data_IF_904095117432
#
_entry.id   IF_904095117432
#
_cell.length_a   1.000
_cell.length_b   1.000
_cell.length_c   1.000
_cell.angle_alpha   90.00
_cell.angle_beta   90.00
_cell.angle_gamma   90.00
#
_symmetry.space_group_name_H-M   'P 1'
#
loop_
_entity.id
_entity.type
_entity.pdbx_description
1 polymer ?
#
# COMPACT_ATOMS: atom_id res chain seq x y z
N UNK A 1 2.67 7.18 -13.42
CA UNK A 1 2.44 5.77 -12.96
C UNK A 1 1.50 5.62 -12.35
N UNK A 2 0.12 5.05 -12.64
CA UNK A 2 -0.96 4.67 -12.33
C UNK A 2 -1.85 3.26 -11.94
N UNK A 3 -2.59 2.94 -10.96
CA UNK A 3 -3.07 1.92 -10.36
C UNK A 3 -4.58 1.81 -10.09
N UNK A 4 -5.13 0.94 -11.32
CA UNK A 4 -6.43 0.87 -11.23
C UNK A 4 -7.29 -0.34 -10.69
N UNK A 5 -7.92 -0.32 -9.72
CA UNK A 5 -8.66 -1.39 -9.00
C UNK A 5 -9.89 -1.63 -9.09
N UNK A 6 -10.62 -2.22 -10.12
CA UNK A 6 -12.25 -2.45 -10.17
C UNK A 6 -12.72 -3.08 -9.03
N UNK A 7 -14.10 -2.02 -8.78
CA UNK A 7 -14.76 -2.68 -7.43
C UNK A 7 -16.16 -3.22 -7.90
N UNK A 8 -16.29 -3.02 -8.76
CA UNK A 8 -17.77 -3.69 -9.13
C UNK A 8 -18.27 -2.82 -9.75
N UNK A 9 -18.66 -1.31 -8.85
CA UNK A 9 -19.38 -0.42 -8.72
C UNK A 9 -19.05 0.42 -8.84
N UNK A 10 -17.30 0.55 -9.02
CA UNK A 10 -16.59 1.91 -9.40
C UNK A 10 -15.31 1.14 -9.21
N UNK A 11 -14.13 2.53 -10.35
CA UNK A 11 -12.67 2.31 -10.50
C UNK A 11 -12.10 3.23 -8.98
N UNK A 12 -11.57 2.59 -8.31
CA UNK A 12 -10.35 3.25 -7.58
C UNK A 12 -9.02 3.24 -8.33
N UNK A 13 -8.95 4.41 -8.54
CA UNK A 13 -7.72 5.28 -8.99
C UNK A 13 -6.55 5.43 -8.12
N UNK A 14 -5.48 4.73 -8.36
CA UNK A 14 -4.34 5.42 -7.44
C UNK A 14 -3.11 6.12 -8.41
N UNK A 15 -2.91 7.21 -8.08
CA UNK A 15 -1.90 8.01 -8.81
C UNK A 15 -0.76 8.51 -8.41
N UNK A 16 0.54 7.70 -8.84
CA UNK A 16 1.95 7.85 -7.84
C UNK A 16 2.49 9.42 -8.27
N UNK A 17 2.20 10.40 -7.39
CA UNK A 17 3.24 11.36 -7.36
C UNK A 17 4.59 11.07 -6.74
N UNK A 18 5.71 11.87 -6.86
CA UNK A 18 6.63 12.38 -5.88
C UNK A 18 6.84 12.26 -4.39
N UNK A 19 7.31 12.23 -3.51
CA UNK A 19 6.86 12.27 -1.96
C UNK A 19 7.17 14.25 -2.32
N UNK A 20 5.86 14.99 -0.93
CA UNK A 20 6.12 15.91 -1.44
C UNK A 20 5.45 16.93 -2.61
N UNK A 21 5.35 16.02 -3.63
CA UNK A 21 5.10 16.93 -5.01
C UNK A 21 2.93 16.80 -5.12
N UNK A 22 2.53 16.73 -3.64
CA UNK A 22 0.96 16.88 -3.77
C UNK A 22 0.78 17.91 -3.51
N UNK A 23 1.10 18.85 -3.58
CA UNK A 23 0.50 20.46 -3.12
C UNK A 23 0.86 21.06 -4.52
N UNK A 24 2.28 20.97 -4.83
CA UNK A 24 2.23 21.46 -6.85
C UNK A 24 1.14 20.44 -7.43
N UNK A 25 0.70 19.26 -7.42
CA UNK A 25 -0.32 18.93 -8.50
C UNK A 25 -1.37 19.19 -7.74
N UNK A 26 -1.81 19.93 -6.56
CA UNK A 26 -2.96 20.54 -6.39
C UNK A 26 -3.45 22.00 -6.23
N UNK A 27 -2.28 22.47 -7.21
CA UNK A 27 -2.54 23.86 -7.57
C UNK A 27 -2.70 24.19 -8.91
N UNK A 28 -2.27 22.99 -9.75
CA UNK A 28 -2.89 23.14 -11.06
C UNK A 28 -4.36 22.98 -11.16
N UNK A 29 -4.98 23.21 -12.14
CA UNK A 29 -6.60 22.97 -12.41
C UNK A 29 -6.85 21.91 -12.36
N UNK A 30 -7.68 21.30 -11.50
CA UNK A 30 -8.29 20.22 -11.80
C UNK A 30 -8.43 18.93 -13.04
N UNK A 31 -9.29 19.78 -14.37
CA UNK A 31 -9.00 19.39 -15.16
C UNK A 31 -7.83 18.89 -15.86
N UNK A 32 -6.90 19.59 -15.80
CA UNK A 32 -5.27 19.18 -16.13
C UNK A 32 -4.83 17.54 -16.00
N UNK A 33 -5.36 17.65 -14.86
CA UNK A 33 -4.94 16.16 -14.13
C UNK A 33 -6.02 15.22 -14.53
N UNK A 34 -7.21 15.49 -14.71
CA UNK A 34 -8.18 14.65 -15.27
C UNK A 34 -7.94 14.49 -16.77
N UNK A 35 -7.33 15.32 -17.59
CA UNK A 35 -6.71 14.68 -18.79
C UNK A 35 -5.44 14.14 -19.00
N UNK A 36 -4.60 14.32 -18.18
CA UNK A 36 -3.51 12.97 -17.61
C UNK A 36 -3.97 11.69 -17.57
N UNK A 37 -5.04 11.55 -16.26
CA UNK A 37 -5.94 10.28 -16.07
C UNK A 37 -6.44 9.57 -17.31
N UNK A 38 -7.07 10.44 -18.06
CA UNK A 38 -7.63 10.19 -19.66
C UNK A 38 -6.60 9.52 -20.54
N UNK A 39 -5.65 10.04 -20.46
CA UNK A 39 -4.14 10.03 -21.23
C UNK A 39 -3.12 8.42 -20.75
N UNK A 40 -3.80 8.20 -19.43
CA UNK A 40 -2.86 7.53 -19.06
C UNK A 40 -3.78 5.82 -19.23
N UNK A 41 -5.29 6.04 -19.23
CA UNK A 41 -6.72 5.36 -19.12
C UNK A 41 -7.31 5.44 -20.09
N UNK A 42 -7.42 5.46 -21.01
CA UNK A 42 -8.15 5.89 -22.29
C UNK A 42 -9.52 5.48 -21.88
N UNK A 43 -10.26 4.15 -21.56
CA UNK A 43 -10.89 3.88 -21.08
C UNK A 43 -11.61 3.71 -19.71
N UNK A 44 -11.46 4.79 -19.31
CA UNK A 44 -12.31 5.84 -18.59
C UNK A 44 -12.47 7.21 -18.75
N UNK A 45 -12.17 7.23 -20.16
CA UNK A 45 -11.74 9.14 -19.81
C UNK A 45 -13.02 9.85 -20.11
N UNK A 46 -14.05 8.98 -20.42
CA UNK A 46 -15.45 9.45 -20.15
C UNK A 46 -15.87 9.28 -18.72
N UNK A 47 -15.09 8.96 -18.17
CA UNK A 47 -15.38 9.53 -16.44
C UNK A 47 -14.60 10.17 -15.48
N UNK A 48 -13.96 10.46 -15.89
CA UNK A 48 -12.55 10.98 -15.22
C UNK A 48 -13.32 12.98 -14.82
N UNK A 49 -14.06 13.31 -15.01
CA UNK A 49 -15.00 14.31 -14.45
C UNK A 49 -15.49 13.80 -13.41
N UNK A 50 -15.98 12.63 -12.85
CA UNK A 50 -16.24 12.00 -11.18
C UNK A 50 -15.58 12.55 -10.03
N UNK A 51 -14.19 13.04 -9.96
CA UNK A 51 -13.89 13.85 -8.49
C UNK A 51 -14.01 15.01 -9.01
N UNK A 52 -14.78 15.91 -8.66
CA UNK A 52 -15.50 17.05 -9.03
C UNK A 52 -14.43 18.19 -8.51
N UNK A 53 -13.90 17.63 -8.07
CA UNK A 53 -12.74 19.00 -6.87
C UNK A 53 -11.33 18.11 -6.37
N UNK A 54 -10.64 18.84 -6.19
CA UNK A 54 -9.31 18.51 -5.10
C UNK A 54 -9.76 17.89 -3.76
N UNK A 55 -11.13 18.15 -3.64
CA UNK A 55 -11.42 17.81 -2.47
C UNK A 55 -11.86 16.37 -2.12
N UNK A 56 -12.41 15.60 -3.43
CA UNK A 56 -13.05 14.31 -3.90
C UNK A 56 -11.30 13.65 -4.29
N UNK A 57 -10.24 14.47 -4.20
CA UNK A 57 -8.33 13.72 -4.07
C UNK A 57 -7.77 13.67 -2.62
N UNK A 58 -7.88 12.60 -2.72
CA UNK A 58 -7.27 11.99 -1.09
C UNK A 58 -5.97 11.52 -1.64
N UNK A 59 -4.81 12.37 -0.90
CA UNK A 59 -3.16 12.50 -0.68
C UNK A 59 -2.90 11.25 0.45
N UNK A 60 -2.23 9.93 0.56
CA UNK A 60 -1.92 9.08 1.40
C UNK A 60 -0.51 8.94 1.51
N UNK A 61 0.30 9.38 1.67
CA UNK A 61 2.06 9.02 2.32
C UNK A 61 1.85 7.80 2.54
N UNK A 62 2.72 7.22 1.71
CA UNK A 62 3.33 6.12 1.98
C UNK A 62 4.27 5.97 2.93
N UNK A 63 4.15 5.59 4.08
CA UNK A 63 4.89 4.89 5.92
C UNK A 63 5.38 3.50 5.73
N UNK A 64 6.67 3.26 5.75
CA UNK A 64 7.01 2.09 6.09
C UNK A 64 7.44 1.86 7.13
N UNK A 65 7.76 1.52 8.24
CA UNK A 65 7.86 1.36 9.64
C UNK A 65 7.71 0.31 10.51
N UNK A 66 7.83 0.26 11.58
CA UNK A 66 8.30 -1.11 12.73
C UNK A 66 8.64 -0.73 13.94
N UNK A 67 7.27 -1.02 14.99
CA UNK A 67 8.26 -0.99 16.49
C UNK A 67 9.45 -2.22 16.64
N UNK A 68 10.48 -1.85 17.64
CA UNK A 68 11.67 -2.70 17.71
C UNK A 68 10.67 -3.69 18.86
N UNK A 69 9.77 -3.02 19.83
CA UNK A 69 8.95 -3.65 21.10
C UNK A 69 7.46 -3.11 20.73
N UNK A 70 7.12 -4.01 20.38
CA UNK A 70 5.41 -3.82 20.35
C UNK A 70 4.73 -4.32 21.93
N UNK A 71 5.57 -3.90 22.94
CA UNK A 71 4.54 -4.18 24.49
C UNK A 71 5.31 -4.20 25.66
N UNK A 72 4.72 -3.45 26.62
CA UNK A 72 5.48 -3.10 27.68
C UNK A 72 4.28 -3.56 28.55
N UNK A 73 4.30 -3.89 30.14
CA UNK A 73 4.04 -3.71 30.86
C UNK A 73 2.15 -2.90 30.84
N UNK A 74 0.99 -3.97 30.56
CA UNK A 74 -0.04 -3.25 30.15
C UNK A 74 -0.45 -2.76 28.96
N UNK A 75 0.87 -2.76 27.78
CA UNK A 75 -0.18 -2.02 26.76
C UNK A 75 0.82 -3.29 25.70
N UNK A 76 -0.05 -3.79 25.08
CA UNK A 76 0.38 -4.16 23.51
C UNK A 76 0.22 -3.13 22.05
N UNK A 77 0.76 -2.95 21.05
CA UNK A 77 0.24 -2.39 20.06
C UNK A 77 0.41 -3.23 19.06
N UNK A 78 -0.24 -3.71 17.88
CA UNK A 78 -0.43 -4.20 16.83
C UNK A 78 -0.94 -3.43 15.59
N UNK A 79 -1.13 -4.21 14.27
CA UNK A 79 -1.22 -3.71 13.19
C UNK A 79 -0.32 -2.07 13.35
N UNK A 80 -1.26 -1.36 12.25
CA UNK A 80 -0.64 0.01 11.85
C UNK A 80 0.31 0.24 13.41
N UNK A 81 -0.14 0.54 14.31
CA UNK A 81 0.30 0.94 15.59
C UNK A 81 1.52 0.34 15.70
N UNK A 82 2.18 -0.91 15.59
CA UNK A 82 3.34 -1.63 15.81
C UNK A 82 3.72 -2.03 14.06
N UNK A 83 3.01 -1.29 12.86
CA UNK A 83 4.18 -1.82 11.99
C UNK A 83 3.43 -0.96 10.80
N UNK A 84 3.48 0.11 10.30
CA UNK A 84 2.91 0.85 8.92
C UNK A 84 3.61 0.19 8.01
N UNK A 85 2.74 -0.08 7.08
CA UNK A 85 2.95 -0.86 5.77
C UNK A 85 2.60 -0.31 4.59
N UNK A 86 3.46 -0.33 3.62
CA UNK A 86 2.82 0.13 2.43
C UNK A 86 1.52 -0.18 1.61
N UNK A 87 0.90 0.25 0.90
CA UNK A 87 -0.04 0.49 0.06
C UNK A 87 -0.26 -1.08 -0.54
N UNK A 88 0.95 -1.24 -1.07
CA UNK A 88 1.30 -2.35 -2.19
C UNK A 88 0.22 -4.28 -1.84
N UNK A 89 -0.60 -4.09 -2.46
CA UNK A 89 -1.11 -5.65 -2.46
C UNK A 89 -2.36 -6.03 -1.41
N UNK A 90 -2.34 -4.65 -0.69
CA UNK A 90 -3.56 -5.14 0.17
C UNK A 90 -2.87 -5.33 1.32
N UNK A 91 -1.41 -5.90 1.66
CA UNK A 91 -1.01 -6.53 2.74
C UNK A 91 -1.13 -6.11 3.83
N UNK A 92 -1.28 -5.49 4.44
CA UNK A 92 -1.40 -4.56 5.64
C UNK A 92 -2.53 -4.78 6.32
N UNK A 93 -3.80 -4.81 5.58
CA UNK A 93 -4.64 -5.23 6.61
C UNK A 93 -4.95 -6.62 6.74
N UNK A 94 -4.01 -7.20 6.00
CA UNK A 94 -3.96 -9.23 6.13
C UNK A 94 -3.39 -8.96 7.62
N UNK A 95 -2.31 -8.60 7.38
CA UNK A 95 -1.30 -8.40 8.33
C UNK A 95 -1.86 -8.09 9.71
N UNK A 96 -2.93 -7.21 10.28
CA UNK A 96 -3.39 -6.56 11.18
C UNK A 96 -4.27 -7.68 11.60
N UNK A 97 -5.31 -7.86 10.83
CA UNK A 97 -5.92 -9.08 11.26
C UNK A 97 -5.82 -10.64 11.90
N UNK A 98 -4.36 -10.38 10.68
CA UNK A 98 -3.34 -11.70 11.87
C UNK A 98 -3.11 -11.60 12.95
N UNK A 99 -2.99 -10.09 13.45
CA UNK A 99 -2.17 -9.80 14.80
C UNK A 99 -3.04 -9.82 15.70
N UNK A 100 -4.66 -9.23 15.73
CA UNK A 100 -5.38 -9.66 16.52
C UNK A 100 -5.88 -11.25 16.44
N UNK A 101 -5.78 -11.88 15.41
CA UNK A 101 -5.91 -13.52 16.08
C UNK A 101 -5.03 -14.10 16.52
N UNK A 102 -3.44 -13.96 16.43
CA UNK A 102 -2.36 -14.36 17.39
C UNK A 102 -2.51 -13.41 18.82
N UNK A 103 -3.28 -12.05 18.87
CA UNK A 103 -3.49 -11.84 20.13
C UNK A 103 -4.92 -12.17 20.91
N UNK A 104 -5.49 -12.57 20.39
CA UNK A 104 -6.77 -13.17 20.95
C UNK A 104 -6.37 -14.42 21.29
N UNK A 105 -5.88 -15.07 20.54
CA UNK A 105 -5.51 -16.82 21.12
C UNK A 105 -4.92 -16.35 22.19
N UNK A 106 -3.58 -15.60 22.24
CA UNK A 106 -2.74 -15.64 23.35
C UNK A 106 -3.10 -15.02 24.84
N UNK A 107 -3.86 -14.07 24.63
CA UNK A 107 -4.59 -13.64 25.82
C UNK A 107 -5.98 -13.69 26.48
N UNK A 108 -6.80 -14.37 25.29
CA UNK A 108 -8.25 -14.06 25.77
C UNK A 108 -8.36 -15.63 26.91
N UNK A 109 -7.26 -16.89 26.77
CA UNK A 109 -7.41 -17.70 27.88
C UNK A 109 -6.74 -17.57 28.97
N UNK A 110 -6.56 -16.55 29.08
CA UNK A 110 -5.54 -15.88 30.46
C UNK A 110 -6.40 -14.69 30.77
N UNK A 111 -6.97 -14.00 30.41
CA UNK A 111 -8.17 -13.28 30.50
C UNK A 111 -9.46 -14.19 31.22
N UNK A 112 -9.89 -15.53 29.85
CA UNK A 112 -11.11 -16.43 30.75
C UNK A 112 -10.26 -16.56 32.06
N UNK A 113 -9.43 -17.03 32.33
CA UNK A 113 -8.61 -18.13 33.33
C UNK A 113 -8.36 -16.83 34.36
N UNK A 114 -8.86 -15.77 34.50
CA UNK A 114 -8.47 -14.58 35.62
C UNK A 114 -7.16 -14.63 35.79
N UNK A 115 -6.15 -14.83 34.63
CA UNK A 115 -4.29 -14.90 34.86
C UNK A 115 -3.53 -13.72 34.44
N UNK A 116 -2.86 -13.28 35.22
CA UNK A 116 -2.39 -12.71 34.56
C UNK A 116 -1.51 -11.97 33.52
N UNK A 117 -1.72 -10.96 32.91
CA UNK A 117 -1.24 -10.61 31.66
C UNK A 117 0.00 -10.53 32.05
N UNK A 118 1.09 -11.15 31.75
CA UNK A 118 2.58 -10.95 32.33
C UNK A 118 3.39 -10.11 30.45
N UNK A 119 4.19 -9.84 31.02
CA UNK A 119 5.45 -9.29 29.58
C UNK A 119 5.66 -10.66 28.63
N UNK A 120 6.12 -11.93 29.33
CA UNK A 120 6.01 -13.27 28.41
C UNK A 120 5.39 -13.36 27.12
N UNK A 121 3.54 -13.31 28.05
CA UNK A 121 2.16 -13.10 27.24
C UNK A 121 2.13 -12.49 26.56
N UNK A 122 2.83 -11.31 26.18
CA UNK A 122 2.54 -9.88 25.17
C UNK A 122 4.34 -10.27 24.52
N UNK A 123 5.54 -10.54 24.91
CA UNK A 123 6.37 -10.81 23.95
C UNK A 123 6.01 -12.11 23.30
N UNK A 124 5.19 -13.11 23.36
CA UNK A 124 4.84 -13.77 22.85
C UNK A 124 3.97 -13.35 21.29
N UNK A 125 3.09 -12.89 21.34
CA UNK A 125 2.24 -12.32 20.34
C UNK A 125 3.49 -11.47 19.13
N UNK A 126 4.64 -10.61 20.07
CA UNK A 126 5.42 -10.32 19.08
C UNK A 126 6.24 -10.80 18.55
N UNK A 127 6.65 -12.65 19.20
CA UNK A 127 7.51 -13.48 18.14
C UNK A 127 7.03 -13.95 17.47
N UNK A 128 5.81 -14.78 17.87
CA UNK A 128 4.75 -14.95 16.22
C UNK A 128 4.72 -14.18 14.95
N UNK A 129 4.46 -13.04 15.46
CA UNK A 129 4.24 -11.78 14.80
C UNK A 129 5.13 -11.43 13.75
N UNK A 130 6.47 -10.88 14.27
CA UNK A 130 7.41 -10.44 13.94
C UNK A 130 8.05 -10.73 12.48
N UNK A 131 8.28 -12.72 12.26
CA UNK A 131 9.16 -12.68 11.12
C UNK A 131 8.19 -12.63 9.48
N UNK A 132 7.18 -12.90 9.84
CA UNK A 132 5.88 -13.37 9.00
C UNK A 132 5.97 -10.88 7.97
N UNK A 133 5.65 -10.47 9.58
CA UNK A 133 6.08 -8.77 9.65
C UNK A 133 7.00 -8.62 8.87
N UNK A 134 8.72 -9.01 9.14
CA UNK A 134 9.49 -8.67 8.75
C UNK A 134 10.04 -9.20 7.42
N UNK A 135 9.48 -10.20 6.99
CA UNK A 135 10.00 -10.80 5.81
C UNK A 135 8.90 -9.62 4.67
N UNK A 136 7.66 -9.68 4.58
CA UNK A 136 7.09 -8.83 4.29
C UNK A 136 7.09 -7.66 3.68
N UNK A 137 7.18 -6.99 5.26
CA UNK A 137 8.59 -5.32 5.33
C UNK A 137 9.38 -5.27 3.89
N UNK A 138 10.39 -6.43 4.06
CA UNK A 138 11.74 -6.48 3.21
C UNK A 138 11.42 -7.13 1.64
N UNK A 139 9.78 -7.38 1.22
CA UNK A 139 9.64 -7.64 -0.14
C UNK A 139 9.09 -6.33 -0.43
N UNK A 140 8.21 -5.54 0.32
CA UNK A 140 7.35 -3.96 -0.24
C UNK A 140 8.65 -2.98 -0.08
N UNK A 141 9.77 -2.90 0.59
CA UNK A 141 10.65 -1.96 0.21
C UNK A 141 11.72 -2.63 -0.83
N UNK A 142 12.21 -3.72 -1.08
CA UNK A 142 12.50 -4.56 -2.64
C UNK A 142 11.58 -3.59 -3.86
N UNK A 143 10.64 -4.01 -3.55
CA UNK A 143 9.68 -3.86 -4.73
C UNK A 143 9.28 -1.93 -4.82
N UNK A 144 9.23 -1.86 -3.70
CA UNK A 144 9.18 -0.28 -3.61
C UNK A 144 11.17 0.32 -4.38
N UNK A 145 11.82 -0.13 -4.12
CA UNK A 145 13.10 0.77 -4.44
C UNK A 145 13.00 0.35 -6.10
N UNK A 146 12.83 -0.93 -6.77
CA UNK A 146 12.43 -0.92 -8.07
C UNK A 146 11.50 -0.23 -8.99
N UNK A 147 10.58 0.35 -8.25
CA UNK A 147 9.67 1.13 -9.09
C UNK A 147 9.76 2.51 -8.63
N UNK A 148 10.79 2.26 -7.82
CA UNK A 148 11.55 3.98 -7.97
C UNK A 148 12.71 4.24 -8.91
N UNK A 149 13.31 3.47 -9.09
CA UNK A 149 14.52 3.49 -9.73
C UNK A 149 13.99 3.14 -11.04
N UNK A 150 12.50 2.55 -11.68
CA UNK A 150 11.98 2.89 -12.98
C UNK A 150 11.20 3.90 -13.42
N UNK A 151 10.82 4.71 -12.01
CA UNK A 151 10.28 5.94 -12.35
C UNK A 151 11.52 7.36 -12.46
N UNK A 152 12.50 6.96 -12.15
CA UNK A 152 13.56 7.70 -11.94
C UNK A 152 14.32 7.83 -13.34
N UNK A 153 14.45 6.84 -14.27
CA UNK A 153 14.90 6.10 -15.16
C UNK A 153 14.02 6.51 -16.54
N UNK A 154 12.55 6.91 -16.22
CA UNK A 154 11.50 7.47 -17.03
C UNK A 154 11.98 8.76 -16.82
N UNK A 155 12.68 9.57 -15.87
CA UNK A 155 12.79 10.90 -16.50
C UNK A 155 13.85 11.25 -16.47
N UNK A 156 14.58 10.12 -17.57
CA UNK A 156 15.92 10.51 -18.67
C UNK A 156 15.58 10.02 -19.64
N UNK A 157 14.38 9.53 -20.49
CA UNK A 157 13.99 9.27 -21.58
C UNK A 157 12.73 9.43 -21.61
N UNK A 158 11.85 10.81 -21.34
CA UNK A 158 11.07 11.60 -22.01
C UNK A 158 11.27 12.18 -23.21
N UNK A 159 11.14 11.01 -24.06
CA UNK A 159 11.28 11.30 -25.79
C UNK A 159 10.32 10.37 -26.38
N UNK A 160 10.02 9.37 -26.20
CA UNK A 160 9.00 8.35 -26.79
C UNK A 160 8.11 7.71 -25.95
N UNK A 161 6.62 7.81 -26.58
CA UNK A 161 5.62 7.23 -26.15
C UNK A 161 4.81 5.93 -26.22
N UNK A 162 5.98 5.26 -25.90
CA UNK A 162 5.54 3.49 -27.01
C UNK A 162 5.25 2.28 -25.63
N UNK A 163 5.71 2.84 -24.39
CA UNK A 163 6.06 1.66 -23.48
C UNK A 163 5.82 1.51 -22.11
N UNK A 164 4.33 1.25 -22.36
CA UNK A 164 3.60 1.36 -20.63
C UNK A 164 2.68 0.66 -20.85
N UNK A 165 2.60 -0.63 -20.21
CA UNK A 165 2.00 -1.64 -19.72
C UNK A 165 2.81 -2.65 -18.90
N UNK A 166 2.78 -3.12 -17.97
CA UNK A 166 3.19 -4.12 -16.95
C UNK A 166 2.58 -4.77 -16.00
N UNK A 167 2.00 -5.76 -16.60
CA UNK A 167 1.36 -7.40 -15.43
C UNK A 167 2.11 -7.87 -15.08
N UNK A 168 2.60 -8.28 -13.81
CA UNK A 168 4.26 -8.78 -13.03
C UNK A 168 3.45 -9.46 -12.31
N UNK A 169 3.29 -11.53 -13.01
CA UNK A 169 3.09 -11.95 -12.38
C UNK A 169 4.73 -12.54 -11.57
N UNK A 170 4.52 -13.26 -10.37
CA UNK A 170 6.17 -13.54 -9.69
C UNK A 170 6.31 -15.30 -9.36
N UNK A 171 7.16 -15.46 -9.60
CA UNK A 171 8.02 -16.86 -9.42
C UNK A 171 8.91 -17.07 -8.15
N UNK A 172 9.12 -17.61 -7.93
CA UNK A 172 9.89 -18.06 -6.66
C UNK A 172 11.34 -18.52 -6.54
N UNK A 173 12.14 -18.05 -5.46
CA UNK A 173 13.81 -18.57 -5.32
C UNK A 173 14.23 -17.91 -4.23
N UNK A 174 15.27 -18.56 -3.43
CA UNK A 174 15.99 -18.22 -2.01
C UNK A 174 17.28 -18.40 -2.68
N UNK A 175 18.41 -18.15 -1.96
CA UNK A 175 18.52 -17.28 -0.22
C UNK A 175 20.03 -16.52 0.01
N UNK A 176 20.02 -15.73 0.92
CA UNK A 176 21.00 -15.45 2.31
C UNK A 176 22.73 -14.75 2.03
N UNK A 177 23.34 -14.05 2.66
CA UNK A 177 22.57 -13.94 4.52
C UNK A 177 22.75 -12.50 4.82
N UNK A 178 22.57 -12.05 6.30
CA UNK A 178 22.38 -10.95 6.85
C UNK A 178 23.69 -9.64 6.96
N UNK A 179 23.63 -8.64 8.06
CA UNK A 179 22.39 -8.13 8.40
C UNK A 179 22.86 -6.48 8.03
N UNK A 180 22.06 -5.46 7.94
CA UNK A 180 21.81 -4.15 8.63
C UNK A 180 20.18 -3.33 8.55
N UNK A 181 19.60 -3.61 9.60
CA UNK A 181 19.14 -2.67 10.08
C UNK A 181 18.91 -1.49 10.16
N UNK A 182 18.60 -0.62 9.67
CA UNK A 182 18.55 0.90 10.52
C UNK A 182 17.42 1.56 8.53
N UNK A 183 16.43 2.48 9.38
CA UNK A 183 15.58 3.56 8.98
C UNK A 183 15.44 3.77 7.50
N UNK A 184 14.34 4.24 6.81
CA UNK A 184 13.50 5.44 5.75
C UNK A 184 13.76 5.08 4.47
N UNK A 185 12.62 4.56 3.65
CA UNK A 185 12.10 5.14 2.48
C UNK A 185 10.65 5.43 2.44
N UNK A 186 10.64 6.83 2.61
CA UNK A 186 9.55 7.57 2.35
C UNK A 186 9.78 7.60 0.39
N UNK A 187 8.70 6.93 0.18
CA UNK A 187 8.29 7.15 -1.45
C UNK A 187 6.96 6.81 -1.78
N UNK A 188 6.25 7.70 -2.06
CA UNK A 188 5.21 8.63 -2.78
C UNK A 188 4.11 8.95 -2.26
N UNK A 189 3.02 9.62 -2.36
CA UNK A 189 2.11 10.21 -2.25
C UNK A 189 0.84 9.41 -2.97
N UNK A 190 -0.38 9.00 -2.66
CA UNK A 190 -1.22 8.45 -3.52
C UNK A 190 -2.41 9.34 -3.03
N UNK A 191 -3.03 9.76 -4.58
CA UNK A 191 -4.17 10.10 -4.39
C UNK A 191 -5.64 9.33 -4.87
N UNK A 192 -6.58 9.11 -3.81
CA UNK A 192 -8.11 8.65 -4.13
C UNK A 192 -9.19 9.10 -4.53
N UNK A 193 -9.84 8.43 -5.56
CA UNK A 193 -10.80 8.84 -5.87
C UNK A 193 -11.74 8.07 -6.25
N UNK A 194 -13.11 7.87 -6.16
CA UNK A 194 -14.18 7.04 -6.70
C UNK A 194 -14.44 7.63 -7.95
N UNK A 195 -14.93 6.55 -9.12
CA UNK A 195 -15.08 6.88 -10.57
C UNK A 195 -16.18 5.84 -10.61
N UNK A 196 -17.49 6.14 -10.21
CA UNK A 196 -18.65 4.92 -10.65
C UNK A 196 -18.71 4.96 -11.63
N UNK A 197 -19.11 2.75 -11.96
CA UNK A 197 -20.04 2.27 -12.95
C UNK A 197 -21.43 2.19 -13.45
N UNK A 198 -20.81 2.50 -14.48
CA UNK A 198 -22.38 1.82 -15.43
C UNK A 198 -21.90 1.10 -16.60
N UNK A 199 -22.39 0.10 -16.72
CA UNK A 199 -22.27 -1.25 -17.73
C UNK A 199 -21.15 -1.10 -19.00
N UNK A 200 -20.43 -1.82 -19.05
CA UNK A 200 -20.22 -2.46 -20.24
C UNK A 200 -20.10 -4.04 -20.74
N UNK A 201 -20.87 -4.41 -21.26
CA UNK A 201 -21.14 -5.81 -21.68
C UNK A 201 -19.85 -6.34 -22.09
N UNK A 202 -19.14 -7.65 -21.49
CA UNK A 202 -17.85 -8.43 -21.53
C UNK A 202 -18.25 -8.74 -23.67
N UNK A 203 -17.35 -8.21 -24.08
CA UNK A 203 -17.11 -9.53 -25.97
C UNK A 203 -17.91 -10.91 -25.48
N UNK A 204 -18.07 -11.38 -26.27
CA UNK A 204 -18.42 -13.11 -25.68
C UNK A 204 -17.05 -13.63 -26.52
N UNK A 205 -16.94 -14.64 -25.97
CA UNK A 205 -15.73 -15.59 -26.72
C UNK A 205 -16.03 -16.39 -27.42
N UNK A 206 -15.66 -15.80 -29.26
CA UNK A 206 -16.01 -17.21 -30.12
C UNK A 206 -14.50 -18.15 -29.87
#
# INVERSE_FOLDING_TARGET
MMVLLNRTDYWQAAYLIPKGGADALRAQPIDEWRGTIAKLAPFIAERTDTPASWNDVKTLEVRLDRLERWYRPGLLLIGDAAHAMSPIGGVGINLAIQDAIVTANTLVPLLREQRPITERSLRAVQDRRLPPTRLILAAQLQIQKRVISRAGAIRASAGNARDFALAAAVPHGTPSPRPAVRLWSASRARVHGRLPFTGVKQPSRA
#
